data_IF_284887277574
#
_entry.id   IF_284887277574
#
_cell.length_a   1.000
_cell.length_b   1.000
_cell.length_c   1.000
_cell.angle_alpha   90.00
_cell.angle_beta   90.00
_cell.angle_gamma   90.00
#
_symmetry.space_group_name_H-M   'P 1'
#
loop_
_entity.id
_entity.type
_entity.pdbx_description
1 polymer ?
#
# COMPACT_ATOMS: atom_id res chain seq x y z
N UNK A 1 28.78 -9.57 -12.88
CA UNK A 1 28.24 -9.01 -13.45
C UNK A 1 26.83 -9.48 -13.42
N UNK A 2 26.25 -9.00 -12.41
CA UNK A 2 25.02 -9.36 -11.31
C UNK A 2 23.91 -9.07 -12.46
N UNK A 3 23.23 -9.98 -12.59
CA UNK A 3 21.95 -10.28 -13.52
C UNK A 3 20.66 -9.72 -13.05
N UNK A 4 20.55 -8.34 -13.89
CA UNK A 4 19.62 -6.96 -13.26
C UNK A 4 18.24 -8.33 -12.94
N UNK A 5 17.55 -8.48 -12.34
CA UNK A 5 16.40 -9.60 -12.09
C UNK A 5 15.36 -8.21 -13.07
N UNK A 6 14.87 -9.13 -13.63
CA UNK A 6 13.63 -8.79 -14.56
C UNK A 6 12.76 -8.36 -13.86
N UNK A 7 12.58 -6.75 -13.54
CA UNK A 7 10.70 -6.71 -12.94
C UNK A 7 9.59 -7.07 -13.71
N UNK A 8 9.02 -7.96 -12.39
CA UNK A 8 7.99 -8.98 -13.25
C UNK A 8 6.77 -8.27 -13.37
N UNK A 9 6.54 -8.30 -14.53
CA UNK A 9 5.32 -7.21 -15.48
C UNK A 9 4.05 -7.26 -15.11
N UNK A 10 3.57 -9.02 -14.33
CA UNK A 10 2.33 -9.38 -14.07
C UNK A 10 2.77 -9.17 -12.38
N UNK A 11 1.46 -9.09 -11.39
CA UNK A 11 1.49 -9.61 -10.20
C UNK A 11 1.58 -10.84 -9.93
N UNK A 12 1.45 -12.01 -11.13
CA UNK A 12 1.38 -13.73 -10.90
C UNK A 12 2.58 -13.47 -11.25
N UNK A 13 3.35 -12.78 -11.85
CA UNK A 13 5.18 -13.53 -12.55
C UNK A 13 6.20 -13.35 -10.95
N UNK A 14 5.54 -12.73 -9.94
CA UNK A 14 6.34 -12.90 -9.02
C UNK A 14 6.57 -14.58 -8.37
N UNK A 15 7.92 -14.70 -8.61
CA UNK A 15 8.13 -16.05 -8.08
C UNK A 15 8.95 -15.35 -6.67
N UNK A 16 8.19 -15.81 -5.45
CA UNK A 16 8.77 -15.30 -4.43
C UNK A 16 7.61 -15.05 -3.53
N UNK A 17 7.90 -14.59 -2.32
CA UNK A 17 7.29 -13.67 -0.89
C UNK A 17 6.07 -12.95 -1.64
N UNK A 18 5.09 -12.79 -1.39
CA UNK A 18 3.86 -11.99 -1.62
C UNK A 18 4.53 -10.18 -1.73
N UNK A 19 4.58 -9.61 -2.44
CA UNK A 19 5.26 -7.85 -2.53
C UNK A 19 4.78 -7.52 -1.00
N UNK A 20 5.29 -6.44 -0.65
CA UNK A 20 4.93 -5.80 0.67
C UNK A 20 4.78 -4.21 0.23
N UNK A 21 3.90 -3.67 0.96
CA UNK A 21 3.93 -2.14 1.34
C UNK A 21 4.70 -1.72 2.54
N UNK A 22 5.77 -0.73 2.66
CA UNK A 22 6.29 -0.15 4.01
C UNK A 22 5.62 1.48 3.83
N UNK A 23 5.67 1.41 5.32
CA UNK A 23 5.89 3.08 5.72
C UNK A 23 7.32 3.55 5.13
N UNK A 24 7.70 4.39 4.75
CA UNK A 24 8.84 4.75 5.09
C UNK A 24 8.34 6.75 5.57
N UNK A 25 9.19 7.20 6.35
CA UNK A 25 9.47 8.39 6.59
C UNK A 25 10.53 9.17 5.33
N UNK A 26 10.93 8.87 4.93
CA UNK A 26 12.17 8.89 3.61
C UNK A 26 11.56 8.34 2.66
N UNK A 27 10.93 8.58 1.59
CA UNK A 27 10.23 8.22 0.53
C UNK A 27 11.47 8.88 -0.77
N UNK A 28 11.73 7.59 -1.26
CA UNK A 28 12.45 7.62 -2.69
C UNK A 28 12.17 8.07 -3.50
N UNK A 29 10.77 8.22 -4.14
CA UNK A 29 10.18 8.69 -5.62
C UNK A 29 8.84 10.31 -4.42
N UNK A 30 8.78 10.73 -5.56
CA UNK A 30 7.81 11.88 -5.04
C UNK A 30 6.74 11.26 -5.50
N UNK A 31 6.10 10.73 -6.34
CA UNK A 31 5.44 9.97 -7.27
C UNK A 31 4.47 9.34 -5.73
N UNK A 32 5.19 8.54 -5.21
CA UNK A 32 4.66 7.53 -4.24
C UNK A 32 4.20 8.33 -2.99
N UNK A 33 4.52 9.77 -2.65
CA UNK A 33 4.39 10.75 -2.08
C UNK A 33 2.58 11.19 -2.18
N UNK A 34 2.80 11.79 -3.18
CA UNK A 34 1.44 11.92 -3.87
C UNK A 34 0.03 11.20 -4.57
N UNK A 35 0.89 10.04 -4.98
CA UNK A 35 -0.25 9.47 -4.64
C UNK A 35 -0.62 8.73 -3.31
N UNK A 36 0.07 8.57 -2.61
CA UNK A 36 -0.27 8.85 -0.89
C UNK A 36 -1.29 9.90 -0.41
N UNK A 37 -1.18 10.86 -0.96
CA UNK A 37 -1.64 12.02 -0.23
C UNK A 37 -2.63 12.03 -1.33
N UNK A 38 -3.15 11.78 -2.47
CA UNK A 38 -4.17 11.87 -3.40
C UNK A 38 -5.64 10.63 -2.43
N UNK A 39 -4.56 9.49 -2.40
CA UNK A 39 -5.67 8.65 -2.06
C UNK A 39 -6.39 9.00 -0.44
N UNK A 40 -5.61 9.51 0.59
CA UNK A 40 -5.83 10.25 2.18
C UNK A 40 -7.22 11.01 1.77
N UNK A 41 -6.97 11.87 0.72
CA UNK A 41 -7.56 12.81 -0.01
C UNK A 41 -8.88 12.15 -0.61
N UNK A 42 -9.00 11.16 -0.89
CA UNK A 42 -9.82 10.83 -1.96
C UNK A 42 -10.96 9.85 -0.76
N UNK A 43 -10.59 9.78 0.77
CA UNK A 43 -11.34 8.92 1.68
C UNK A 43 -10.96 9.64 3.19
N UNK A 44 -10.95 10.93 2.92
CA UNK A 44 -10.95 11.83 3.99
C UNK A 44 -12.18 13.09 4.09
N UNK A 45 -13.33 13.16 4.89
CA UNK A 45 -14.08 14.06 4.83
C UNK A 45 -13.95 14.84 6.05
N UNK A 46 -14.66 15.62 6.38
CA UNK A 46 -15.18 16.35 8.28
C UNK A 46 -14.73 15.63 9.16
N UNK A 47 -15.11 14.32 9.36
CA UNK A 47 -14.80 13.81 9.81
C UNK A 47 -13.53 12.99 10.63
N UNK A 48 -12.32 12.96 9.40
CA UNK A 48 -11.20 12.77 8.77
C UNK A 48 -11.17 11.57 7.88
N UNK A 49 -9.83 11.20 8.23
CA UNK A 49 -9.82 9.90 7.03
C UNK A 49 -10.52 8.80 7.61
N UNK A 50 -11.66 8.03 6.62
CA UNK A 50 -12.15 6.68 6.48
C UNK A 50 -11.71 5.72 5.48
N UNK A 51 -11.16 4.49 6.55
CA UNK A 51 -10.79 3.18 5.61
C UNK A 51 -11.53 2.97 4.41
N UNK A 52 -11.53 2.56 3.27
CA UNK A 52 -12.33 2.00 2.67
C UNK A 52 -12.57 0.96 2.50
N UNK A 53 -11.91 -0.04 3.49
CA UNK A 53 -11.85 -1.67 3.62
C UNK A 53 -12.29 -2.08 5.01
N UNK A 54 -12.64 -1.20 6.32
CA UNK A 54 -13.14 -1.44 7.53
C UNK A 54 -13.18 -0.52 8.00
N UNK A 55 -14.10 -0.45 9.22
CA UNK A 55 -14.92 0.96 10.61
C UNK A 55 -13.54 2.19 10.60
N UNK A 56 -12.49 1.72 10.44
CA UNK A 56 -11.80 2.38 11.11
C UNK A 56 -11.86 3.91 10.41
N UNK A 57 -11.77 4.98 11.23
CA UNK A 57 -11.56 6.21 11.17
C UNK A 57 -10.70 6.80 11.73
N UNK A 58 -9.90 8.15 11.49
CA UNK A 58 -9.20 8.62 12.70
C UNK A 58 -8.93 10.17 11.57
N UNK A 59 -8.82 11.32 12.21
CA UNK A 59 -7.94 12.58 11.99
C UNK A 59 -6.16 12.73 11.93
N UNK A 60 -5.57 11.71 12.51
CA UNK A 60 -4.38 11.70 12.80
C UNK A 60 -3.74 10.71 11.46
N UNK A 61 -3.17 12.03 10.43
CA UNK A 61 -2.58 11.37 9.24
C UNK A 61 -1.54 10.45 9.18
N UNK A 62 -0.81 10.18 10.35
CA UNK A 62 0.23 9.04 10.10
C UNK A 62 -0.49 7.62 10.30
N UNK A 63 -1.44 7.78 11.46
CA UNK A 63 -2.33 6.80 11.39
C UNK A 63 -2.88 6.45 10.22
N UNK A 64 -3.68 7.04 9.35
CA UNK A 64 -4.11 6.51 8.47
C UNK A 64 -3.60 6.12 7.64
N UNK A 65 -1.99 6.58 7.58
CA UNK A 65 -1.11 5.61 6.76
C UNK A 65 -0.57 4.36 7.06
N UNK A 66 -0.30 4.17 8.14
CA UNK A 66 -0.04 2.87 8.70
C UNK A 66 -0.96 2.00 8.69
N UNK A 67 -2.06 2.25 9.08
CA UNK A 67 -3.61 1.52 9.03
C UNK A 67 -3.93 1.33 7.40
N UNK A 68 -3.59 2.34 6.30
CA UNK A 68 -3.87 1.75 5.10
C UNK A 68 -2.57 0.67 4.53
N UNK A 69 -1.23 0.96 5.22
CA UNK A 69 0.00 -0.25 4.53
C UNK A 69 -0.82 -1.50 5.37
N UNK A 70 -1.03 -1.95 6.17
CA UNK A 70 -1.67 -2.93 7.06
C UNK A 70 -2.89 -3.54 6.07
N UNK A 71 -3.61 -2.97 5.72
CA UNK A 71 -4.78 -3.18 4.77
C UNK A 71 -4.43 -3.50 3.61
N UNK A 72 -3.54 -2.86 2.82
CA UNK A 72 -3.30 -3.20 1.53
C UNK A 72 -2.21 -4.18 1.43
N UNK A 73 -1.48 -4.90 2.85
CA UNK A 73 -0.62 -5.64 2.96
C UNK A 73 -1.86 -7.19 3.13
N UNK A 74 -2.78 -6.97 4.31
CA UNK A 74 -3.62 -7.55 3.99
C UNK A 74 -4.37 -8.54 2.83
N UNK A 75 -4.77 -7.32 2.01
CA UNK A 75 -5.21 -7.97 0.57
C UNK A 75 -4.21 -8.31 -0.27
N UNK A 76 -2.97 -7.99 0.42
CA UNK A 76 -1.76 -9.00 -1.30
C UNK A 76 -1.50 -10.19 -0.79
N UNK A 77 -1.66 -10.26 0.71
CA UNK A 77 -1.76 -11.76 1.28
C UNK A 77 -2.95 -12.63 0.74
N UNK A 78 -3.96 -12.45 0.36
CA UNK A 78 -5.68 -12.95 -0.70
C UNK A 78 -5.24 -13.14 -1.77
N UNK A 79 -4.78 -12.36 -2.61
CA UNK A 79 -4.25 -12.12 -3.91
C UNK A 79 -2.86 -13.43 -3.85
N UNK A 80 -2.36 -13.37 -3.32
CA UNK A 80 -0.96 -14.54 -3.03
C UNK A 80 -1.25 -15.59 -3.32
N UNK A 81 -2.70 -15.60 -1.87
CA UNK A 81 -3.09 -17.17 -1.90
C UNK A 81 -4.33 -18.10 -2.87
N UNK A 82 -5.02 -16.66 -3.41
CA UNK A 82 -5.72 -16.71 -4.97
C UNK A 82 -5.01 -17.51 -5.92
N UNK A 83 -3.45 -17.27 -6.77
CA UNK A 83 -2.65 -17.44 -7.56
C UNK A 83 -2.13 -19.06 -7.12
N UNK A 84 -2.32 -19.74 -6.32
CA UNK A 84 -1.62 -21.41 -6.35
C UNK A 84 -2.47 -22.08 -6.53
#
# INVERSE_FOLDING_TARGET
>A
MDKKAKVPGKITDFKGHSPRVTVTRTPDDSADVDATNLLLQQYTDKDGFHCPRCPFTTTNREEAVYHLAEELNKAIDHIGRRAK
#
